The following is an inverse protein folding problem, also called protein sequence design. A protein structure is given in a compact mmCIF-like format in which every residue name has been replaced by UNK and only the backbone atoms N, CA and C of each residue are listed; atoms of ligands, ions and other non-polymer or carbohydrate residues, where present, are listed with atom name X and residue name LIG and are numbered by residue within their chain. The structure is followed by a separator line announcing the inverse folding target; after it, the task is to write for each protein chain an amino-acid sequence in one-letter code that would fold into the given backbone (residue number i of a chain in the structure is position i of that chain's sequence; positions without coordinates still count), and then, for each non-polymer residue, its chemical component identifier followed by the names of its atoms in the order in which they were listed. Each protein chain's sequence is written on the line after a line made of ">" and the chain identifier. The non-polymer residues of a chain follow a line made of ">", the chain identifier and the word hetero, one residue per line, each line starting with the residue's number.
data_IF_953898622686
#
_entry.id   IF_953898622686
#
_cell.length_a   1.000
_cell.length_b   1.000
_cell.length_c   1.000
_cell.angle_alpha   90.00
_cell.angle_beta   90.00
_cell.angle_gamma   90.00
#
_symmetry.space_group_name_H-M   'P 1'
#
loop_
_entity.id
_entity.type
_entity.pdbx_description
1 polymer ?
#
# COMPACT_ATOMS: atom_id res chain seq x y z
N UNK A 1 -5.28 41.31 10.91
CA UNK A 1 -6.61 39.94 10.70
C UNK A 1 -5.67 39.12 9.43
N UNK A 2 -4.97 39.78 8.56
CA UNK A 2 -4.48 38.55 7.41
C UNK A 2 -3.30 37.55 8.16
N UNK A 3 -2.82 38.37 9.08
CA UNK A 3 -1.93 37.33 9.78
C UNK A 3 -2.14 36.33 10.50
N UNK A 4 -3.28 36.44 10.90
CA UNK A 4 -3.76 35.45 11.76
C UNK A 4 -4.28 33.69 10.65
N UNK A 5 -4.82 34.27 9.35
CA UNK A 5 -5.24 33.39 8.49
C UNK A 5 -4.06 32.76 7.52
N UNK A 6 -3.06 33.80 7.69
CA UNK A 6 -1.99 33.25 7.12
C UNK A 6 -0.96 32.15 8.35
N UNK A 7 -1.58 32.31 9.28
CA UNK A 7 -0.42 31.29 10.56
C UNK A 7 -1.54 30.05 10.41
N UNK A 8 -2.70 30.39 10.71
CA UNK A 8 -3.74 29.10 10.12
C UNK A 8 -3.67 27.69 9.12
N UNK A 9 -3.38 28.84 7.75
CA UNK A 9 -3.21 28.28 6.72
C UNK A 9 -1.76 27.11 6.88
N UNK A 10 -1.18 28.04 7.24
CA UNK A 10 0.58 27.50 7.24
C UNK A 10 0.75 26.07 8.28
N UNK A 11 -0.20 26.26 9.33
CA UNK A 11 0.17 25.16 10.48
C UNK A 11 -1.00 24.32 10.03
N UNK A 12 -2.12 24.35 9.35
CA UNK A 12 -2.72 23.09 8.32
C UNK A 12 -1.73 22.61 7.37
N UNK A 13 -1.16 23.50 6.75
CA UNK A 13 -0.07 22.68 5.34
C UNK A 13 1.14 21.80 6.22
N UNK A 14 1.75 22.43 7.14
CA UNK A 14 2.47 21.48 7.72
C UNK A 14 2.35 20.51 8.52
N UNK A 15 0.98 20.03 9.16
CA UNK A 15 0.20 19.15 9.30
C UNK A 15 -0.34 18.08 8.27
N UNK A 16 -0.94 18.93 7.15
CA UNK A 16 -0.95 17.75 5.99
C UNK A 16 -0.07 16.80 5.78
N UNK A 17 1.38 17.86 5.60
CA UNK A 17 2.73 17.38 5.19
C UNK A 17 3.34 16.42 5.91
N UNK A 18 3.26 16.63 7.24
CA UNK A 18 3.70 15.54 8.19
C UNK A 18 2.92 14.54 8.00
N UNK A 19 1.99 14.22 8.01
CA UNK A 19 1.09 13.22 7.67
C UNK A 19 1.50 12.41 6.34
N UNK A 20 1.29 13.01 5.75
CA UNK A 20 1.72 12.56 4.02
C UNK A 20 3.20 12.05 3.52
N UNK A 21 3.90 12.67 4.31
CA UNK A 21 5.57 12.29 4.96
C UNK A 21 5.30 11.03 5.57
N UNK A 22 4.78 10.54 6.92
CA UNK A 22 4.30 9.44 7.06
C UNK A 22 3.33 8.18 6.43
N UNK A 23 2.68 8.58 5.76
CA UNK A 23 2.22 7.71 4.60
C UNK A 23 2.99 7.00 3.90
N UNK A 24 3.83 8.22 3.24
CA UNK A 24 4.47 8.16 2.27
C UNK A 24 6.56 7.26 1.98
N UNK A 25 6.25 7.36 3.57
CA UNK A 25 7.62 6.82 3.98
C UNK A 25 6.98 5.13 4.36
N UNK A 26 5.70 4.66 4.77
CA UNK A 26 5.45 3.61 5.17
C UNK A 26 5.43 2.84 3.89
N UNK A 27 4.07 3.54 2.66
CA UNK A 27 4.27 3.22 1.51
C UNK A 27 5.41 3.18 0.62
N UNK A 28 6.51 3.98 0.83
CA UNK A 28 8.00 3.63 0.21
C UNK A 28 8.71 2.00 1.13
N UNK A 29 8.87 2.65 1.70
CA UNK A 29 9.42 1.25 2.78
C UNK A 29 8.81 -0.52 2.22
N UNK A 30 7.65 -0.44 2.12
CA UNK A 30 6.81 -1.55 1.55
C UNK A 30 6.92 -1.80 -0.01
N UNK A 31 7.17 -0.54 -1.13
CA UNK A 31 7.30 -1.08 -2.48
C UNK A 31 8.77 -1.16 -1.99
N UNK A 32 9.51 -0.39 -1.72
CA UNK A 32 11.15 -0.60 -1.82
C UNK A 32 11.30 -2.47 -1.36
N UNK A 33 10.52 -3.14 -0.41
CA UNK A 33 10.74 -4.40 0.17
C UNK A 33 10.06 -5.51 -0.97
N UNK A 34 9.09 -4.70 -1.90
CA UNK A 34 8.17 -5.34 -2.86
C UNK A 34 8.94 -5.84 -4.59
N UNK A 35 9.91 -5.13 -4.52
CA UNK A 35 10.86 -4.77 -5.95
C UNK A 35 11.51 -5.00 -5.41
N UNK A 36 12.43 -5.20 -4.31
CA UNK A 36 14.23 -5.83 -3.84
C UNK A 36 13.74 -7.27 -3.73
N UNK A 37 12.64 -7.63 -2.72
CA UNK A 37 12.74 -9.38 -2.59
C UNK A 37 11.52 -10.03 -2.96
N UNK A 38 11.87 -11.49 -3.20
CA UNK A 38 11.29 -12.47 -3.47
C UNK A 38 11.10 -13.34 -2.30
N UNK A 39 9.61 -14.00 -2.58
CA UNK A 39 9.54 -14.60 -1.24
C UNK A 39 9.70 -15.65 -1.43
N UNK A 40 10.41 -16.66 -0.86
CA UNK A 40 10.63 -17.97 -1.48
C UNK A 40 10.51 -18.66 0.06
N UNK A 41 10.51 -20.46 -0.30
CA UNK A 41 10.31 -21.36 0.99
C UNK A 41 12.23 -21.87 1.15
N UNK A 42 12.66 -21.94 1.78
CA UNK A 42 14.31 -22.55 2.20
C UNK A 42 13.88 -23.57 3.07
N UNK A 43 14.25 -25.04 2.70
CA UNK A 43 14.34 -25.53 4.18
C UNK A 43 15.57 -25.72 4.42
N UNK A 44 15.90 -25.69 6.27
CA UNK A 44 16.76 -25.84 6.69
C UNK A 44 16.37 -26.73 7.83
N UNK A 45 17.61 -27.35 7.91
CA UNK A 45 17.05 -28.46 9.06
C UNK A 45 15.99 -29.42 8.74
N UNK A 46 15.67 -29.43 7.78
CA UNK A 46 14.06 -30.32 7.23
C UNK A 46 12.90 -29.90 7.78
N UNK A 47 13.03 -28.52 7.97
CA UNK A 47 11.53 -27.93 7.81
C UNK A 47 11.82 -26.59 6.79
N UNK A 48 10.36 -25.80 6.13
CA UNK A 48 10.58 -25.38 5.61
C UNK A 48 9.70 -23.74 6.13
N UNK A 49 10.80 -22.95 5.66
CA UNK A 49 10.45 -21.46 6.42
C UNK A 49 10.12 -20.47 5.39
N UNK A 50 9.52 -19.52 5.03
CA UNK A 50 9.13 -18.07 4.25
C UNK A 50 10.46 -17.50 4.52
N UNK A 51 11.17 -17.05 3.14
CA UNK A 51 12.29 -16.18 3.37
C UNK A 51 12.29 -15.22 2.32
N UNK A 52 12.94 -14.12 2.63
CA UNK A 52 12.74 -13.15 1.55
C UNK A 52 14.07 -12.93 1.35
N UNK A 53 14.38 -13.25 0.02
CA UNK A 53 15.60 -13.01 -1.00
C UNK A 53 15.68 -12.17 -1.93
N UNK A 54 16.52 -11.52 -1.90
CA UNK A 54 16.66 -10.33 -2.90
C UNK A 54 17.09 -10.66 -4.17
N UNK A 55 15.60 -10.73 -5.05
CA UNK A 55 15.88 -10.52 -6.46
C UNK A 55 15.28 -9.98 -7.00
N UNK A 56 15.78 -8.92 -7.58
CA UNK A 56 14.52 -7.74 -8.32
C UNK A 56 13.97 -8.42 -9.69
N UNK A 57 14.51 -9.73 -10.09
CA UNK A 57 14.20 -9.93 -11.21
C UNK A 57 12.36 -10.65 -11.16
N UNK A 58 12.40 -11.65 -9.99
CA UNK A 58 11.35 -12.31 -9.31
C UNK A 58 11.03 -12.23 -8.15
N UNK A 59 10.80 -10.55 -8.11
CA UNK A 59 10.20 -9.99 -6.95
C UNK A 59 8.64 -10.34 -6.32
N UNK A 60 8.61 -9.58 -5.46
CA UNK A 60 7.14 -10.36 -4.40
C UNK A 60 5.74 -9.40 -5.45
N UNK A 61 6.66 -8.42 -6.86
CA UNK A 61 5.26 -8.03 -7.93
C UNK A 61 5.27 -8.45 -8.49
N UNK A 62 6.34 -9.38 -9.19
CA UNK A 62 6.23 -10.11 -9.98
C UNK A 62 5.93 -11.53 -9.73
N UNK A 63 6.12 -12.10 -8.55
CA UNK A 63 5.06 -13.46 -8.49
C UNK A 63 3.51 -12.99 -8.37
N UNK A 64 3.10 -11.97 -8.11
CA UNK A 64 1.88 -11.28 -7.67
C UNK A 64 1.25 -11.63 -9.04
N UNK A 65 2.22 -10.45 -10.09
CA UNK A 65 1.51 -10.21 -11.64
C UNK A 65 1.08 -11.36 -12.41
N UNK A 66 2.40 -13.23 -11.82
CA UNK A 66 2.22 -14.00 -12.64
C UNK A 66 1.29 -14.37 -12.06
N UNK A 67 0.50 -13.94 -10.56
CA UNK A 67 -0.62 -15.37 -9.93
C UNK A 67 -2.13 -14.66 -10.40
N UNK A 68 -1.96 -13.18 -10.77
CA UNK A 68 -2.83 -12.06 -11.40
C UNK A 68 -2.81 -12.72 -12.64
N UNK A 69 -2.16 -12.69 -13.34
CA UNK A 69 -2.03 -13.50 -15.05
C UNK A 69 -2.66 -14.56 -15.23
N UNK A 70 -2.34 -15.87 -14.11
CA UNK A 70 -2.81 -17.30 -14.10
C UNK A 70 -4.38 -17.17 -13.42
N UNK A 71 -4.83 -16.14 -12.68
CA UNK A 71 -6.10 -16.32 -12.17
C UNK A 71 -7.07 -15.03 -13.17
N UNK A 72 -6.43 -14.53 -14.36
CA UNK A 72 -7.63 -13.47 -15.12
C UNK A 72 -7.85 -13.70 -16.38
N UNK A 73 -6.72 -14.63 -16.81
CA UNK A 73 -6.64 -15.43 -18.39
C UNK A 73 -7.16 -16.60 -18.85
N UNK A 74 -7.82 -16.43 -19.74
CA UNK A 74 -8.61 -17.63 -20.27
C UNK A 74 -7.31 -18.35 -20.80
N UNK A 75 -7.47 -19.70 -21.23
CA UNK A 75 -6.57 -20.23 -22.04
C UNK A 75 -6.27 -19.87 -23.50
N UNK A 76 -7.19 -19.09 -24.10
CA UNK A 76 -7.02 -18.59 -25.30
C UNK A 76 -6.71 -17.46 -25.67
N UNK A 77 -6.00 -16.78 -24.14
CA UNK A 77 -5.61 -15.10 -24.55
C UNK A 77 -4.13 -14.93 -24.03
N UNK A 78 -3.19 -14.54 -24.86
CA UNK A 78 -1.95 -14.15 -24.73
C UNK A 78 -1.86 -12.59 -24.19
N UNK A 79 -0.86 -12.81 -23.02
CA UNK A 79 -0.72 -11.00 -22.93
C UNK A 79 0.25 -10.51 -23.99
N UNK A 80 0.38 -9.60 -24.83
CA UNK A 80 1.25 -9.02 -25.33
C UNK A 80 1.78 -7.49 -25.40
N UNK A 81 2.94 -7.86 -24.90
CA UNK A 81 3.91 -6.91 -24.41
C UNK A 81 4.62 -6.19 -25.97
N UNK A 82 3.59 -4.50 -25.86
CA UNK A 82 3.95 -4.03 -27.01
C UNK A 82 4.75 -2.74 -27.23
N UNK A 83 5.53 -2.62 -25.90
CA UNK A 83 7.00 -1.81 -25.71
C UNK A 83 7.84 -2.48 -24.80
N UNK A 84 9.15 -2.31 -25.00
CA UNK A 84 10.33 -3.16 -24.33
C UNK A 84 10.01 -3.04 -22.93
N UNK A 85 9.59 -2.06 -22.27
CA UNK A 85 9.63 -1.30 -21.20
C UNK A 85 8.37 -2.27 -20.08
N UNK A 86 6.74 -2.49 -20.86
CA UNK A 86 5.75 -2.93 -20.32
C UNK A 86 5.92 -3.80 -19.16
N UNK A 87 6.75 -4.70 -19.16
CA UNK A 87 6.96 -5.73 -18.57
C UNK A 87 7.39 -5.77 -16.97
N UNK A 88 8.53 -4.60 -16.95
CA UNK A 88 9.19 -3.96 -15.94
C UNK A 88 7.70 -2.85 -15.23
N UNK A 89 6.97 -2.27 -16.05
CA UNK A 89 5.94 -1.40 -15.67
C UNK A 89 4.57 -1.72 -15.01
N UNK A 90 5.09 -3.22 -15.35
CA UNK A 90 3.75 -3.94 -15.06
C UNK A 90 3.26 -4.52 -13.72
N UNK A 91 5.15 -4.76 -13.44
CA UNK A 91 5.71 -5.10 -11.97
C UNK A 91 6.01 -4.47 -11.43
N UNK A 92 6.18 -2.95 -11.61
CA UNK A 92 6.44 -1.72 -10.90
C UNK A 92 5.01 -1.25 -10.27
N UNK A 93 3.92 -1.68 -10.98
CA UNK A 93 2.47 -0.74 -10.76
C UNK A 93 1.84 -2.24 -9.95
N UNK A 94 2.34 -3.69 -10.24
CA UNK A 94 1.65 -4.66 -8.96
C UNK A 94 2.37 -4.16 -7.67
N UNK A 95 3.76 -4.31 -7.35
CA UNK A 95 4.85 -3.80 -6.21
C UNK A 95 3.93 -2.37 -5.66
N UNK A 96 3.66 -1.48 -6.22
CA UNK A 96 2.76 0.12 -6.14
C UNK A 96 0.97 -0.50 -5.40
N UNK A 97 0.56 -1.09 -6.01
CA UNK A 97 -0.77 -1.31 -5.67
C UNK A 97 -0.37 -2.19 -4.19
N UNK A 98 0.17 -3.42 -4.23
CA UNK A 98 0.20 -4.05 -3.38
C UNK A 98 0.54 -3.34 -1.73
N UNK A 99 1.53 -2.32 -2.30
CA UNK A 99 2.08 -1.53 -1.06
C UNK A 99 1.73 -0.71 -0.49
N UNK A 100 0.52 -0.21 -1.40
CA UNK A 100 -0.86 0.69 -1.25
C UNK A 100 -2.05 -0.12 -0.32
N UNK A 101 -1.92 -0.99 -0.93
CA UNK A 101 -3.05 -2.26 -0.27
C UNK A 101 -2.59 -2.34 1.27
N UNK A 102 -1.60 -2.96 1.63
CA UNK A 102 -1.08 -2.83 2.95
C UNK A 102 -0.63 -1.82 3.96
N UNK A 103 -0.33 -0.62 2.88
CA UNK A 103 -0.09 0.45 3.96
C UNK A 103 -1.55 1.44 4.10
N UNK A 104 -2.84 0.99 4.07
CA UNK A 104 -4.12 1.81 4.14
C UNK A 104 -4.35 1.51 5.55
N UNK A 105 -4.28 0.91 6.40
CA UNK A 105 -4.59 0.96 7.87
C UNK A 105 -3.46 2.28 8.29
N UNK A 106 -2.31 2.78 7.71
CA UNK A 106 -1.82 3.06 7.93
C UNK A 106 -2.56 4.84 7.07
N UNK A 107 -2.98 4.76 6.01
CA UNK A 107 -3.77 5.95 5.46
C UNK A 107 -4.55 6.14 6.35
N UNK A 108 -5.55 5.34 6.82
CA UNK A 108 -6.95 5.10 7.28
C UNK A 108 -6.45 6.38 8.50
N UNK A 109 -5.74 5.65 9.46
CA UNK A 109 -5.28 6.23 10.39
C UNK A 109 -4.48 7.34 10.33
N UNK A 110 -3.64 7.67 9.76
CA UNK A 110 -3.28 9.27 9.34
C UNK A 110 -4.34 10.33 8.84
N UNK A 111 -5.07 9.99 8.58
CA UNK A 111 -6.20 10.83 7.95
C UNK A 111 -7.37 11.22 9.09
N UNK A 112 -7.80 9.57 9.56
CA UNK A 112 -8.42 9.82 10.71
C UNK A 112 -8.13 11.17 11.98
N UNK A 113 -6.76 11.17 12.05
CA UNK A 113 -6.01 11.88 13.24
C UNK A 113 -5.48 13.22 12.62
N UNK A 114 -5.78 13.56 11.58
CA UNK A 114 -5.94 14.65 10.36
C UNK A 114 -7.24 15.43 11.00
N UNK A 115 -8.42 14.93 11.01
CA UNK A 115 -9.56 14.94 10.99
C UNK A 115 -10.04 15.53 12.65
N UNK A 116 -8.93 14.59 13.77
CA UNK A 116 -9.59 14.77 15.07
C UNK A 116 -9.42 15.95 15.94
N UNK A 117 -8.94 17.06 15.45
CA UNK A 117 -8.84 17.93 15.65
C UNK A 117 -9.95 19.27 15.30
N UNK A 118 -10.86 18.86 14.68
CA UNK A 118 -12.14 19.32 14.33
C UNK A 118 -13.38 18.87 14.75
N UNK A 119 -13.07 17.81 15.45
CA UNK A 119 -14.53 16.53 16.46
C UNK A 119 -14.33 17.25 17.45
N UNK A 120 -15.95 16.68 17.84
CA UNK A 120 -16.16 16.75 19.06
C UNK A 120 -15.63 15.67 20.02
N UNK A 121 -15.53 15.48 21.35
CA UNK A 121 -15.24 14.46 21.96
C UNK A 121 -15.95 13.18 21.84
N UNK A 122 -17.44 13.10 21.73
CA UNK A 122 -17.98 12.15 21.30
C UNK A 122 -17.60 11.72 19.91
N UNK A 123 -17.53 12.73 19.16
CA UNK A 123 -16.93 11.57 17.27
C UNK A 123 -15.56 11.31 17.47
N UNK A 124 -14.80 12.22 18.48
CA UNK A 124 -13.60 11.25 18.43
C UNK A 124 -13.26 9.80 18.87
N UNK A 125 -14.61 9.66 19.48
CA UNK A 125 -14.77 8.24 19.94
C UNK A 125 -15.19 7.19 19.13
N UNK A 126 -16.02 7.46 18.18
CA UNK A 126 -16.36 6.86 16.98
C UNK A 126 -15.34 7.06 15.65
N UNK A 127 -14.73 7.96 15.68
CA UNK A 127 -13.39 7.73 14.48
C UNK A 127 -12.44 7.00 14.71
N UNK A 128 -12.14 6.59 16.36
CA UNK A 128 -10.80 5.81 16.25
C UNK A 128 -11.74 4.43 16.07
N UNK A 129 -13.05 4.16 16.44
CA UNK A 129 -13.84 2.81 16.12
C UNK A 129 -13.72 2.77 14.78
N UNK A 130 -13.94 3.33 14.11
CA UNK A 130 -14.03 3.08 12.66
C UNK A 130 -13.10 3.06 11.99
N UNK A 131 -11.64 3.40 12.22
CA UNK A 131 -10.23 3.36 11.91
C UNK A 131 -10.21 1.16 11.06
N UNK A 132 -10.98 0.51 12.09
CA UNK A 132 -10.53 -0.66 12.45
C UNK A 132 -11.68 -1.79 11.17
N UNK A 133 -13.06 -1.37 10.99
CA UNK A 133 -13.70 -1.58 10.27
C UNK A 133 -13.53 -1.27 9.26
N UNK A 134 -13.13 0.17 8.97
CA UNK A 134 -12.60 0.83 7.29
C UNK A 134 -11.17 0.10 6.88
N UNK A 135 -9.99 -0.28 7.51
CA UNK A 135 -9.09 -1.44 7.08
C UNK A 135 -9.71 -2.81 6.97
N UNK A 136 -10.75 -3.17 7.57
CA UNK A 136 -11.10 -4.46 7.43
C UNK A 136 -12.05 -4.37 5.89
N UNK A 137 -12.90 -3.44 5.85
CA UNK A 137 -13.65 -3.47 4.41
C UNK A 137 -12.64 -2.79 3.09
N UNK A 138 -11.41 -2.15 3.27
CA UNK A 138 -11.03 -2.08 2.71
C UNK A 138 -10.12 -3.12 1.98
N UNK A 139 -9.55 -4.06 2.95
CA UNK A 139 -8.98 -5.43 2.18
C UNK A 139 -9.94 -6.53 1.76
N UNK A 140 -11.33 -6.51 1.93
CA UNK A 140 -12.27 -7.14 1.73
C UNK A 140 -12.55 -6.98 0.13
N UNK A 141 -12.81 -5.49 0.11
CA UNK A 141 -13.31 -4.93 -0.84
C UNK A 141 -11.74 -5.35 -1.90
N UNK A 142 -11.09 -4.98 -1.93
CA UNK A 142 -9.03 -5.65 -2.62
C UNK A 142 -9.17 -6.67 -3.02
N UNK A 143 -9.68 -7.76 -1.70
CA UNK A 143 -9.76 -9.07 -2.20
C UNK A 143 -10.72 -9.53 -2.99
N UNK A 144 -11.69 -8.45 -3.25
CA UNK A 144 -13.27 -8.79 -4.34
C UNK A 144 -12.69 -8.87 -5.49
N UNK A 145 -12.24 -7.22 -5.54
CA UNK A 145 -11.35 -6.66 -7.06
C UNK A 145 -10.37 -8.14 -7.34
N UNK A 146 -9.88 -8.79 -6.83
CA UNK A 146 -8.65 -9.69 -7.33
C UNK A 146 -9.49 -10.78 -8.07
#
# INVERSE_FOLDING_TARGET
>A
MENQLLNYLVKYSDEIRARLIKILEVFGILFGIFVIFRLQYISLFGYRFMFLYPDPYDNIGAQILFLLKAHTLTTDTTLLVLKPVDGVMADFYTCMAIALIISMPVIIYEVSKFIDPALKTSEKEMLRSIILPASLLFFAGAFVGI
#
